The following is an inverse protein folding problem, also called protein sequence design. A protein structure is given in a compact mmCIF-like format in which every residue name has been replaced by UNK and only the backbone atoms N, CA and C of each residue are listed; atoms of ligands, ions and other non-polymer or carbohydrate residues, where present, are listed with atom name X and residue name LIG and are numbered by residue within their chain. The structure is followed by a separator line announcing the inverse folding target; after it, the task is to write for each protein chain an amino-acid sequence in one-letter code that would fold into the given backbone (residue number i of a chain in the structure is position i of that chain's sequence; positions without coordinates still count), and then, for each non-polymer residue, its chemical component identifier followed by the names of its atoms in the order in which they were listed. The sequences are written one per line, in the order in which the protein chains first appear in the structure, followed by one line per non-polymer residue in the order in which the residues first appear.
data_IF_296001705516
#
_entry.id   IF_296001705516
#
_cell.length_a   1.000
_cell.length_b   1.000
_cell.length_c   1.000
_cell.angle_alpha   90.00
_cell.angle_beta   90.00
_cell.angle_gamma   90.00
#
_symmetry.space_group_name_H-M   'P 1'
#
loop_
_entity.id
_entity.type
_entity.pdbx_description
1 polymer ?
#
# COMPACT_ATOMS: atom_id res chain seq x y z
N UNK A 1 22.64 -46.26 -4.97
CA UNK A 1 22.10 -46.08 -3.78
C UNK A 1 22.56 -44.70 -3.38
N UNK A 2 23.65 -43.85 -3.98
CA UNK A 2 24.47 -42.90 -3.53
C UNK A 2 23.61 -41.47 -4.02
N UNK A 3 22.55 -42.01 -5.21
CA UNK A 3 22.03 -41.00 -6.04
C UNK A 3 20.46 -40.52 -5.56
N UNK A 4 19.93 -41.69 -4.84
CA UNK A 4 18.16 -42.09 -4.58
C UNK A 4 18.61 -41.33 -2.78
N UNK A 5 19.46 -41.68 -2.21
CA UNK A 5 19.43 -40.97 -0.93
C UNK A 5 19.66 -38.87 -1.22
N UNK A 6 20.77 -38.52 -1.85
CA UNK A 6 20.86 -36.89 -2.24
C UNK A 6 19.57 -37.31 -3.07
N UNK A 7 18.68 -37.39 -4.06
CA UNK A 7 17.46 -37.25 -4.50
C UNK A 7 16.42 -37.00 -3.13
N UNK A 8 16.31 -38.16 -2.19
CA UNK A 8 15.69 -38.40 -1.17
C UNK A 8 15.70 -36.96 -0.24
N UNK A 9 17.15 -36.14 0.23
CA UNK A 9 17.33 -35.56 0.93
C UNK A 9 17.15 -34.02 0.00
N UNK A 10 17.27 -33.99 -0.68
CA UNK A 10 16.98 -32.88 -1.90
C UNK A 10 15.40 -32.43 -1.46
N UNK A 11 14.66 -33.65 -2.09
CA UNK A 11 13.13 -33.19 -1.52
C UNK A 11 12.25 -33.29 -0.48
N UNK A 12 13.04 -33.80 0.93
CA UNK A 12 12.65 -33.42 1.79
C UNK A 12 12.99 -31.42 2.52
N UNK A 13 14.40 -31.56 2.08
CA UNK A 13 15.17 -29.87 2.23
C UNK A 13 13.76 -28.91 1.50
N UNK A 14 13.71 -29.17 0.11
CA UNK A 14 12.69 -28.91 -0.80
C UNK A 14 11.24 -28.40 -0.37
N UNK A 15 10.72 -29.81 0.81
CA UNK A 15 9.00 -30.08 0.96
C UNK A 15 9.18 -29.07 2.07
N UNK A 16 10.29 -29.05 3.11
CA UNK A 16 10.71 -28.10 4.67
C UNK A 16 10.42 -26.73 3.84
N UNK A 17 11.53 -26.00 2.95
CA UNK A 17 11.55 -24.83 2.39
C UNK A 17 10.39 -24.30 2.12
N UNK A 18 9.17 -24.98 1.31
CA UNK A 18 7.90 -24.89 0.99
C UNK A 18 7.42 -24.90 2.26
N UNK A 19 7.12 -25.58 2.99
CA UNK A 19 5.72 -25.61 4.44
C UNK A 19 6.48 -24.31 5.11
N UNK A 20 7.74 -23.64 5.01
CA UNK A 20 8.38 -22.63 5.72
C UNK A 20 7.78 -21.40 5.31
N UNK A 21 7.64 -21.29 3.80
CA UNK A 21 6.95 -20.42 2.80
C UNK A 21 5.89 -19.71 3.41
N UNK A 22 4.73 -21.25 3.23
CA UNK A 22 3.73 -21.37 3.15
C UNK A 22 2.66 -20.54 4.79
N UNK A 23 4.11 -21.02 5.61
CA UNK A 23 3.61 -20.61 6.92
C UNK A 23 3.65 -18.93 7.15
N UNK A 24 4.93 -18.89 6.71
CA UNK A 24 5.23 -17.13 6.08
C UNK A 24 4.03 -16.03 5.68
N UNK A 25 3.75 -16.49 4.46
CA UNK A 25 2.85 -16.17 3.69
C UNK A 25 1.03 -16.08 4.71
N UNK A 26 1.02 -17.29 5.36
CA UNK A 26 -0.52 -17.57 6.01
C UNK A 26 -0.25 -16.43 6.78
N UNK A 27 1.20 -16.21 7.70
CA UNK A 27 1.04 -14.54 9.33
C UNK A 27 1.30 -13.61 8.87
N UNK A 28 1.45 -13.43 7.43
CA UNK A 28 1.77 -12.26 6.41
C UNK A 28 0.44 -11.03 7.21
N UNK A 29 0.63 -9.93 7.25
CA UNK A 29 -0.60 -8.70 7.20
C UNK A 29 -1.21 -8.76 5.83
N UNK A 30 -0.68 -8.73 4.66
CA UNK A 30 -1.24 -8.89 3.87
C UNK A 30 -1.70 -9.52 3.11
N UNK A 31 -2.94 -10.00 1.96
CA UNK A 31 -3.58 -10.51 1.03
C UNK A 31 -2.75 -10.97 -0.01
N UNK A 32 -2.31 -12.09 -0.13
CA UNK A 32 -1.27 -12.69 -0.78
C UNK A 32 -2.07 -13.66 -1.86
N UNK A 33 -2.04 -13.47 -2.83
CA UNK A 33 -2.92 -14.76 -4.39
C UNK A 33 -1.43 -14.78 -4.93
N UNK A 34 -1.16 -15.51 -5.40
CA UNK A 34 -0.24 -15.77 -7.02
C UNK A 34 -0.98 -17.40 -7.99
N UNK A 35 -0.56 -16.52 -8.96
CA UNK A 35 -1.38 -17.03 -10.08
C UNK A 35 -0.44 -17.07 -11.22
N UNK A 36 -0.71 -18.84 -12.07
CA UNK A 36 0.30 -18.86 -13.63
C UNK A 36 -0.66 -17.85 -14.31
N UNK A 37 0.37 -18.19 -15.45
CA UNK A 37 -0.05 -16.87 -16.66
C UNK A 37 -1.59 -17.44 -17.12
N UNK A 38 -2.53 -18.87 -17.04
CA UNK A 38 -3.45 -18.70 -17.30
C UNK A 38 -4.79 -18.45 -16.48
N UNK A 39 -4.20 -17.26 -15.62
CA UNK A 39 -5.29 -16.93 -14.36
C UNK A 39 -5.31 -17.99 -13.35
N UNK A 40 -4.91 -19.16 -13.49
CA UNK A 40 -5.48 -20.17 -12.57
C UNK A 40 -4.39 -20.07 -10.95
N UNK A 41 -4.95 -20.37 -9.60
CA UNK A 41 -4.95 -20.51 -8.71
C UNK A 41 -3.05 -21.07 -8.47
N UNK A 42 -1.62 -20.90 -7.79
CA UNK A 42 -1.10 -21.61 -7.24
C UNK A 42 -0.95 -20.94 -5.89
N UNK A 43 -1.22 -20.37 -4.95
CA UNK A 43 -0.92 -20.14 -3.91
C UNK A 43 -1.73 -19.05 -2.99
N UNK A 44 -2.87 -19.13 -2.42
CA UNK A 44 -3.66 -17.75 -2.19
C UNK A 44 -3.48 -18.16 -0.02
N UNK A 45 -3.06 -16.85 0.38
CA UNK A 45 -3.54 -16.88 1.76
C UNK A 45 -4.64 -15.98 2.00
N UNK A 46 -5.77 -17.07 3.42
CA UNK A 46 -6.62 -16.52 3.62
C UNK A 46 -7.06 -15.06 3.96
N UNK A 47 -6.04 -14.24 3.86
CA UNK A 47 -6.32 -12.87 4.16
C UNK A 47 -6.58 -11.99 2.21
N UNK A 48 -6.19 -12.96 1.85
CA UNK A 48 -6.57 -12.37 0.28
C UNK A 48 -8.01 -12.72 -0.15
N UNK A 49 -8.30 -13.84 0.48
CA UNK A 49 -9.83 -14.16 -0.06
C UNK A 49 -10.68 -13.07 0.74
N UNK A 50 -10.02 -13.35 2.49
CA UNK A 50 -11.26 -11.92 2.79
C UNK A 50 -11.13 -10.27 2.61
N UNK A 51 -10.34 -9.89 1.74
CA UNK A 51 -9.95 -8.88 1.20
C UNK A 51 -10.67 -8.38 0.38
N UNK A 52 -10.29 -9.53 -0.94
CA UNK A 52 -11.15 -9.83 -1.95
C UNK A 52 -12.47 -10.10 -2.10
N UNK A 53 -13.50 -10.57 -0.97
CA UNK A 53 -14.82 -10.62 -0.69
C UNK A 53 -15.24 -9.15 -0.01
N UNK A 54 -14.41 -8.32 0.95
CA UNK A 54 -14.87 -6.96 1.77
C UNK A 54 -14.72 -5.93 -0.34
N UNK A 55 -13.80 -6.05 -1.16
CA UNK A 55 -13.56 -5.37 -2.20
C UNK A 55 -14.85 -5.56 -3.06
N UNK A 56 -15.52 -6.87 -3.35
CA UNK A 56 -16.38 -7.41 -4.10
C UNK A 56 -17.75 -7.22 -3.69
N UNK A 57 -17.80 -6.96 -2.17
CA UNK A 57 -18.85 -7.12 -1.36
C UNK A 57 -19.75 -7.97 -1.62
N UNK A 58 -19.45 -9.28 -1.83
CA UNK A 58 -19.80 -11.04 -1.82
C UNK A 58 -18.90 -11.62 -1.29
N UNK A 59 -19.48 -13.24 -1.75
CA UNK A 59 -18.50 -14.03 -0.99
C UNK A 59 -18.19 -14.99 -2.48
N UNK A 60 -16.68 -14.87 -2.72
CA UNK A 60 -16.03 -15.52 -3.71
C UNK A 60 -15.91 -17.18 -3.60
N UNK A 61 -16.17 -17.77 -4.53
CA UNK A 61 -15.92 -19.05 -4.25
C UNK A 61 -14.97 -19.88 -4.41
N UNK A 62 -14.11 -19.31 -5.61
CA UNK A 62 -12.87 -19.27 -5.82
C UNK A 62 -11.55 -17.75 -5.89
N UNK A 63 -10.53 -18.24 -5.70
CA UNK A 63 -9.54 -16.96 -5.77
C UNK A 63 -9.72 -16.48 -7.50
N UNK A 64 -10.05 -17.14 -8.40
CA UNK A 64 -9.81 -16.81 -9.78
C UNK A 64 -11.07 -15.60 -10.36
N UNK A 65 -12.08 -15.68 -9.64
CA UNK A 65 -13.19 -14.80 -9.47
C UNK A 65 -12.68 -13.32 -9.24
N UNK A 66 -11.38 -13.17 -8.51
CA UNK A 66 -10.96 -11.98 -8.38
C UNK A 66 -10.90 -11.01 -9.43
N UNK A 67 -11.07 -11.87 -10.73
CA UNK A 67 -10.55 -11.08 -12.32
C UNK A 67 -11.83 -10.28 -12.59
N UNK A 68 -13.04 -10.63 -11.90
CA UNK A 68 -14.33 -10.33 -12.40
C UNK A 68 -14.55 -9.48 -11.63
N UNK A 69 -13.84 -8.99 -10.46
CA UNK A 69 -14.22 -7.36 -9.94
C UNK A 69 -13.94 -6.09 -10.07
N UNK A 70 -15.01 -5.57 -10.52
CA UNK A 70 -15.06 -4.41 -11.00
C UNK A 70 -13.66 -3.40 -10.56
N UNK A 71 -13.88 -3.41 -9.63
CA UNK A 71 -12.57 -2.56 -8.98
C UNK A 71 -11.08 -3.02 -8.96
N UNK A 72 -10.77 -4.01 -9.43
CA UNK A 72 -9.72 -4.94 -9.81
C UNK A 72 -9.39 -4.50 -11.51
N UNK A 73 -10.39 -4.27 -12.38
CA UNK A 73 -10.22 -3.72 -13.55
C UNK A 73 -9.41 -3.52 -14.07
N UNK A 74 -8.77 -2.46 -13.45
CA UNK A 74 -7.28 -2.09 -14.38
C UNK A 74 -6.18 -3.24 -13.87
N UNK A 75 -6.43 -3.93 -12.57
CA UNK A 75 -5.19 -4.85 -12.40
C UNK A 75 -4.95 -5.99 -13.49
N UNK A 76 -6.59 -6.15 -13.85
CA UNK A 76 -7.03 -7.19 -14.18
C UNK A 76 -6.62 -7.15 -16.42
N UNK A 77 -6.77 -5.51 -16.49
CA UNK A 77 -6.33 -4.95 -17.91
C UNK A 77 -5.03 -5.28 -18.28
N UNK A 78 -4.32 -4.65 -17.04
CA UNK A 78 -2.68 -4.63 -16.68
C UNK A 78 -2.08 -6.45 -17.06
N UNK A 79 -2.71 -7.45 -16.24
CA UNK A 79 -2.22 -8.77 -16.74
C UNK A 79 -2.62 -9.03 -18.45
N UNK A 80 -3.98 -8.96 -18.92
CA UNK A 80 -4.20 -9.03 -19.93
C UNK A 80 -3.37 -8.25 -20.98
N UNK A 81 -2.58 -7.29 -20.93
CA UNK A 81 -1.97 -6.40 -21.85
C UNK A 81 -0.39 -7.24 -21.86
N UNK A 82 0.09 -7.75 -20.39
CA UNK A 82 1.36 -8.00 -20.58
C UNK A 82 1.90 -8.99 -21.96
N UNK A 83 3.24 -9.14 -22.25
CA UNK A 83 3.06 -9.40 -23.69
C UNK A 83 3.74 -11.26 -23.13
N UNK A 84 2.68 -12.47 -23.80
CA UNK A 84 2.81 -13.27 -23.74
C UNK A 84 3.94 -14.37 -23.87
N UNK A 85 5.40 -13.59 -23.72
CA UNK A 85 6.66 -13.62 -23.58
C UNK A 85 7.43 -12.96 -22.85
N UNK A 86 8.37 -13.18 -21.93
CA UNK A 86 9.27 -12.54 -21.64
C UNK A 86 9.82 -11.39 -22.00
N UNK A 87 9.84 -10.01 -22.33
CA UNK A 87 10.42 -9.09 -22.65
C UNK A 87 11.28 -8.24 -21.94
N UNK A 88 12.87 -8.92 -21.74
CA UNK A 88 13.47 -8.17 -20.94
C UNK A 88 13.94 -8.75 -19.26
N UNK A 89 14.55 -7.86 -18.72
CA UNK A 89 14.85 -8.96 -17.09
C UNK A 89 13.98 -8.33 -16.19
N UNK A 90 13.09 -7.13 -16.18
CA UNK A 90 12.17 -6.29 -15.55
C UNK A 90 11.46 -6.78 -14.95
N UNK A 91 11.00 -6.89 -13.99
CA UNK A 91 9.45 -7.57 -13.63
C UNK A 91 8.21 -6.50 -13.93
N UNK A 92 7.47 -6.45 -14.34
CA UNK A 92 6.25 -5.74 -14.53
C UNK A 92 5.47 -5.27 -13.25
N UNK A 93 5.44 -4.17 -12.82
CA UNK A 93 4.68 -3.80 -11.35
C UNK A 93 3.13 -2.87 -11.82
N UNK A 94 2.26 -3.08 -11.29
CA UNK A 94 1.03 -2.35 -10.91
C UNK A 94 0.45 -1.89 -9.20
N UNK A 95 0.41 -0.82 -9.05
CA UNK A 95 -0.80 -0.82 -7.80
C UNK A 95 -1.56 0.42 -7.98
N UNK A 96 -2.77 -0.21 -7.40
CA UNK A 96 -4.06 0.56 -7.82
C UNK A 96 -4.18 0.87 -5.90
N UNK A 97 -5.19 1.83 -5.79
CA UNK A 97 -5.99 2.26 -3.90
C UNK A 97 -7.59 2.33 -4.40
N UNK A 98 -8.44 1.60 -3.50
CA UNK A 98 -9.10 1.04 -3.47
C UNK A 98 -10.04 1.54 -2.08
N UNK A 99 -11.11 2.48 -2.63
CA UNK A 99 -11.78 2.85 -1.39
C UNK A 99 -12.78 2.01 -1.26
N UNK A 100 -13.25 1.46 -0.40
CA UNK A 100 -14.57 0.52 -0.27
C UNK A 100 -15.23 0.09 1.17
N UNK A 101 -16.32 0.68 1.43
CA UNK A 101 -17.08 0.58 2.69
C UNK A 101 -16.34 1.61 4.03
N UNK A 102 -15.58 2.21 3.83
CA UNK A 102 -14.64 2.99 4.63
C UNK A 102 -13.19 2.61 4.97
N UNK A 103 -13.20 1.57 4.01
CA UNK A 103 -11.54 1.20 3.91
C UNK A 103 -10.65 1.25 2.61
N UNK A 104 -9.76 1.71 3.09
CA UNK A 104 -8.40 2.08 1.73
C UNK A 104 -8.11 0.70 1.68
N UNK A 105 -7.69 0.07 0.40
CA UNK A 105 -6.72 -1.05 -0.11
C UNK A 105 -6.41 -0.24 -0.87
N UNK A 106 -4.53 -1.00 -0.72
CA UNK A 106 -3.38 -1.07 -1.87
C UNK A 106 -3.44 -2.13 -2.33
N UNK A 107 -3.72 -2.17 -3.70
CA UNK A 107 -3.68 -3.54 -4.57
C UNK A 107 -2.55 -3.44 -5.26
N UNK A 108 -1.34 -4.16 -5.10
CA UNK A 108 -0.49 -4.76 -6.48
C UNK A 108 -0.52 -5.94 -7.43
N UNK A 109 0.12 -5.51 -8.14
CA UNK A 109 0.46 -6.88 -9.01
C UNK A 109 1.48 -6.98 -9.70
N UNK A 110 2.39 -7.86 -9.06
CA UNK A 110 3.84 -8.31 -9.86
C UNK A 110 3.64 -9.45 -10.89
N UNK A 111 4.39 -8.93 -12.19
CA UNK A 111 4.42 -9.81 -13.31
C UNK A 111 5.48 -10.84 -13.08
N UNK A 112 6.04 -12.08 -13.26
CA UNK A 112 7.26 -12.44 -13.15
C UNK A 112 8.26 -13.04 -14.68
N UNK A 113 9.29 -13.41 -14.60
CA UNK A 113 9.69 -13.50 -16.04
C UNK A 113 8.82 -15.09 -16.77
N UNK A 114 8.33 -16.05 -15.76
CA UNK A 114 7.71 -17.37 -16.60
C UNK A 114 5.89 -16.78 -16.80
N UNK A 115 5.60 -15.28 -16.60
CA UNK A 115 4.23 -15.01 -16.91
C UNK A 115 3.43 -15.38 -15.71
N UNK A 116 3.62 -16.09 -14.34
CA UNK A 116 2.77 -16.24 -13.47
C UNK A 116 3.22 -14.60 -12.71
N UNK A 117 2.01 -14.56 -11.51
CA UNK A 117 1.85 -12.97 -11.43
C UNK A 117 1.38 -13.51 -9.54
N UNK A 118 1.81 -12.22 -9.13
CA UNK A 118 0.99 -12.27 -7.63
C UNK A 118 0.46 -10.76 -7.84
N UNK A 119 -1.02 -11.05 -7.01
CA UNK A 119 -1.67 -10.16 -6.47
C UNK A 119 -1.15 -9.80 -4.83
N UNK A 120 -1.08 -8.86 -4.29
CA UNK A 120 -1.22 -8.45 -3.26
C UNK A 120 -2.19 -7.38 -2.60
N UNK A 121 -2.62 -7.59 -2.03
CA UNK A 121 -3.93 -6.78 -1.29
C UNK A 121 -3.38 -6.43 0.02
N UNK A 122 -3.41 -5.26 0.32
CA UNK A 122 -2.99 -4.56 2.10
C UNK A 122 -4.18 -3.65 2.23
N UNK A 123 -5.25 -3.80 3.39
CA UNK A 123 -5.63 -2.94 4.31
C UNK A 123 -5.14 -1.50 5.10
N UNK A 124 -5.02 -0.13 4.81
CA UNK A 124 -3.91 0.39 4.97
C UNK A 124 -5.07 1.76 5.49
N UNK A 125 -6.20 1.13 5.88
CA UNK A 125 -6.69 2.06 6.41
C UNK A 125 -6.84 2.69 7.98
N UNK A 126 -5.80 2.15 8.47
CA UNK A 126 -5.20 2.78 9.98
C UNK A 126 -4.15 3.52 9.39
N UNK A 127 -3.17 3.28 8.66
CA UNK A 127 -1.94 3.89 8.06
C UNK A 127 -2.70 5.47 7.73
N UNK A 128 -3.77 5.40 6.90
CA UNK A 128 -4.33 6.62 6.11
C UNK A 128 -4.66 7.42 6.92
N UNK A 129 -5.71 6.82 8.13
CA UNK A 129 -6.15 7.73 9.10
C UNK A 129 -5.04 8.65 10.07
N UNK A 130 -4.79 7.82 9.96
CA UNK A 130 -3.43 8.27 11.07
C UNK A 130 -2.63 9.48 10.42
N UNK A 131 -2.38 9.25 8.89
CA UNK A 131 -1.91 10.73 8.10
C UNK A 131 -2.23 11.65 8.64
N UNK A 132 -4.11 11.55 7.79
CA UNK A 132 -4.83 12.39 8.15
C UNK A 132 -4.91 13.09 8.87
N UNK A 133 -5.28 12.29 10.58
CA UNK A 133 -4.94 13.12 11.74
C UNK A 133 -4.09 13.70 11.93
N UNK A 134 -2.77 13.66 12.09
CA UNK A 134 -1.69 14.07 11.82
C UNK A 134 -1.73 15.49 10.88
N UNK A 135 -1.73 15.34 9.48
CA UNK A 135 -2.04 16.51 8.92
C UNK A 135 -2.78 17.65 9.22
N UNK A 136 -4.22 17.28 9.75
CA UNK A 136 -5.18 17.48 10.29
C UNK A 136 -4.25 18.78 11.87
N UNK A 137 -3.98 17.99 12.71
CA UNK A 137 -3.28 18.51 13.73
C UNK A 137 -2.28 19.60 13.04
N UNK A 138 -1.55 19.28 12.05
CA UNK A 138 -0.27 20.05 11.60
C UNK A 138 -0.77 21.24 11.25
N UNK A 139 -2.06 21.38 10.59
CA UNK A 139 -2.68 22.63 10.34
C UNK A 139 -3.19 23.07 10.97
N UNK A 140 -4.14 22.64 11.93
CA UNK A 140 -4.62 23.33 13.45
C UNK A 140 -3.40 24.46 13.85
N UNK A 141 -2.19 23.71 14.41
CA UNK A 141 -1.15 24.30 15.18
C UNK A 141 -0.83 25.33 14.31
N UNK A 142 -0.62 25.02 13.05
CA UNK A 142 -0.17 26.55 11.60
C UNK A 142 -0.77 27.45 11.99
N UNK A 143 -2.34 27.39 12.00
CA UNK A 143 -3.21 28.75 12.00
C UNK A 143 -3.55 29.25 13.57
N UNK A 144 -3.38 27.67 14.63
CA UNK A 144 -3.46 29.02 16.25
C UNK A 144 -2.36 29.75 16.35
N UNK A 145 -1.17 29.13 15.81
CA UNK A 145 0.25 29.98 15.97
C UNK A 145 0.41 31.59 15.34
N UNK A 146 -0.05 31.26 13.69
CA UNK A 146 -0.37 32.44 12.99
C UNK A 146 -1.11 33.83 13.45
N UNK A 147 -1.69 33.75 15.04
CA UNK A 147 -2.29 34.68 15.22
C UNK A 147 -1.21 35.30 16.54
N UNK A 148 -0.81 34.33 17.24
CA UNK A 148 -0.05 35.05 18.21
C UNK A 148 1.61 35.72 17.91
N UNK A 149 1.81 34.63 16.50
CA UNK A 149 3.13 35.60 15.47
C UNK A 149 2.68 37.14 15.14
N UNK A 150 1.66 37.03 14.53
CA UNK A 150 0.99 38.26 13.99
C UNK A 150 0.79 39.30 15.15
N UNK A 151 0.37 39.23 16.20
CA UNK A 151 0.33 39.58 17.15
C UNK A 151 1.45 40.31 17.39
N UNK A 152 2.46 40.10 17.74
CA UNK A 152 4.31 39.73 18.68
C UNK A 152 4.80 40.60 17.02
N UNK A 153 4.09 40.53 15.60
CA UNK A 153 4.67 41.32 14.61
C UNK A 153 4.34 42.91 15.01
N UNK A 154 3.04 43.04 15.08
CA UNK A 154 2.61 44.16 14.85
C UNK A 154 2.76 44.72 16.08
N UNK A 155 3.31 44.21 17.32
CA UNK A 155 3.69 45.38 18.70
C UNK A 155 5.07 45.50 18.32
N UNK A 156 6.02 44.85 17.59
CA UNK A 156 7.37 44.88 17.46
C UNK A 156 7.32 46.16 16.10
N UNK A 157 6.55 45.62 15.16
CA UNK A 157 6.23 47.39 14.25
C UNK A 157 5.54 48.73 14.78
N UNK A 158 4.97 48.80 15.89
CA UNK A 158 4.80 49.85 17.12
C UNK A 158 5.92 50.61 17.71
N UNK A 159 6.55 49.58 17.72
CA UNK A 159 7.62 49.61 18.57
C UNK A 159 8.63 50.34 17.90
N UNK A 160 9.08 49.68 16.80
CA UNK A 160 10.02 50.59 15.65
C UNK A 160 9.71 51.75 15.37
N UNK A 161 8.17 52.26 14.97
CA UNK A 161 8.06 52.98 14.77
C UNK A 161 7.62 54.29 15.61
N UNK A 162 7.74 53.85 16.34
CA UNK A 162 7.33 55.57 17.90
C UNK A 162 9.16 55.01 18.53
N UNK A 163 9.70 54.67 18.08
CA UNK A 163 11.27 54.81 17.89
C UNK A 163 12.04 55.85 17.20
N UNK A 164 11.25 56.03 15.85
CA UNK A 164 11.33 56.62 14.54
C UNK A 164 10.16 58.26 14.76
N UNK A 165 9.61 58.46 16.31
CA UNK A 165 9.15 59.83 16.37
C UNK A 165 10.10 60.77 17.33
N UNK A 166 10.35 62.05 16.49
CA UNK A 166 10.99 62.93 17.20
C UNK A 166 11.11 63.20 18.36
N UNK A 167 12.21 63.08 19.58
CA UNK A 167 12.45 63.60 20.44
C UNK A 167 11.81 64.84 20.78
N UNK A 168 11.03 65.92 20.48
CA UNK A 168 10.93 67.10 20.42
C UNK A 168 9.16 66.87 20.37
N UNK A 169 8.42 66.09 20.88
CA UNK A 169 7.26 66.26 21.65
C UNK A 169 7.11 65.36 22.41
N UNK A 170 8.10 64.92 23.78
CA UNK A 170 7.94 64.46 24.72
C UNK A 170 8.52 65.61 26.30
N UNK A 171 8.33 67.09 25.82
CA UNK A 171 8.34 67.83 26.66
C UNK A 171 6.82 68.83 26.41
N UNK A 172 5.44 68.38 27.58
CA UNK A 172 4.25 69.04 28.12
C UNK A 172 3.85 68.30 29.27
#
# INVERSE_FOLDING_TARGET
IQIYKRLHETKEALYIEREKLITHLQISHEGLGVFNKDKKEILVNNLFTQYSNLISDSNLETAEEVFNISELKEITDFINKAPKRPVGKEEKRMSITINKNGKTFIVECIIFQDMSFEISINDVTQEEEQIRLKRQLTQNIAHELKTPVSSIQGYLETIVNNENLPKEKMNV
#
